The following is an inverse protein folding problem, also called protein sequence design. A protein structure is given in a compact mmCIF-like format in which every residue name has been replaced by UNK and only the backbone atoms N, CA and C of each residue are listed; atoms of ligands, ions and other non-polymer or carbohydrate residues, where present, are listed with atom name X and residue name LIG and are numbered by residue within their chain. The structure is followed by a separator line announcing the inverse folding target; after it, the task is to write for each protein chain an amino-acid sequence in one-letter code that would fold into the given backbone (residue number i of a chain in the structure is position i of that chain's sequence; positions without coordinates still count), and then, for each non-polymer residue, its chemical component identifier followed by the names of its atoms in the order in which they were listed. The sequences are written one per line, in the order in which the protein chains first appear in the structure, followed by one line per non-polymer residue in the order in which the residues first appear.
data_IF_135032423357
#
_entry.id   IF_135032423357
#
_cell.length_a   1.000
_cell.length_b   1.000
_cell.length_c   1.000
_cell.angle_alpha   90.00
_cell.angle_beta   90.00
_cell.angle_gamma   90.00
#
_symmetry.space_group_name_H-M   'P 1'
#
loop_
_entity.id
_entity.type
_entity.pdbx_description
1 polymer ?
#
# COMPACT_ATOMS: atom_id res chain seq x y z
N UNK A 1 33.98 36.48 -13.23
CA UNK A 1 33.88 35.08 -12.70
C UNK A 1 34.95 34.54 -11.25
N UNK A 2 35.73 35.51 -10.42
CA UNK A 2 36.26 35.45 -9.84
C UNK A 2 34.94 35.56 -8.57
N UNK A 3 33.96 36.32 -8.83
CA UNK A 3 32.58 36.74 -7.49
C UNK A 3 31.94 35.71 -7.08
N UNK A 4 31.66 35.08 -8.19
CA UNK A 4 30.66 34.09 -8.47
C UNK A 4 31.40 32.69 -7.50
N UNK A 5 32.27 32.70 -7.77
CA UNK A 5 33.30 31.41 -7.11
C UNK A 5 33.12 31.64 -5.32
N UNK A 6 33.68 32.88 -4.95
CA UNK A 6 33.08 33.49 -3.80
C UNK A 6 31.75 33.14 -2.83
N UNK A 7 30.96 33.33 -3.69
CA UNK A 7 29.73 33.01 -3.09
C UNK A 7 29.55 31.99 -3.02
N UNK A 8 29.98 30.86 -3.76
CA UNK A 8 30.21 29.12 -3.56
C UNK A 8 30.55 28.79 -2.50
N UNK A 9 31.72 29.25 -1.88
CA UNK A 9 32.61 28.79 -0.97
C UNK A 9 32.35 29.59 0.43
N UNK A 10 31.37 30.26 0.77
CA UNK A 10 30.76 30.91 2.11
C UNK A 10 30.39 30.17 2.86
N UNK A 11 30.85 29.79 4.06
CA UNK A 11 30.02 28.48 5.48
C UNK A 11 28.79 28.57 5.29
N UNK A 12 28.18 29.90 5.29
CA UNK A 12 26.60 30.32 4.94
C UNK A 12 25.73 29.31 3.82
N UNK A 13 26.51 29.44 2.49
CA UNK A 13 25.98 28.81 1.40
C UNK A 13 26.30 27.23 1.59
N UNK A 14 27.49 27.01 1.94
CA UNK A 14 27.38 25.44 2.02
C UNK A 14 26.38 25.08 3.27
N UNK A 15 26.48 25.78 4.00
CA UNK A 15 25.34 25.50 5.44
C UNK A 15 23.99 24.87 5.17
N UNK A 16 23.21 25.89 4.31
CA UNK A 16 22.09 26.01 3.45
C UNK A 16 21.88 24.96 2.52
N UNK A 17 23.03 24.51 1.90
CA UNK A 17 23.13 23.26 1.06
C UNK A 17 23.05 22.15 1.52
N UNK A 18 23.40 22.28 2.90
CA UNK A 18 23.55 20.98 3.55
C UNK A 18 22.05 20.74 4.27
N UNK A 19 21.52 21.58 4.53
CA UNK A 19 20.64 21.87 5.11
C UNK A 19 19.07 21.36 4.22
N UNK A 20 19.56 21.56 3.31
CA UNK A 20 18.44 21.34 1.83
C UNK A 20 18.79 19.93 1.87
N UNK A 21 19.97 19.52 1.86
CA UNK A 21 20.27 18.30 1.26
C UNK A 21 19.83 17.38 2.63
N UNK A 22 19.99 17.37 3.99
CA UNK A 22 19.60 16.83 5.27
C UNK A 22 17.96 16.83 5.39
N UNK A 23 17.18 17.80 4.96
CA UNK A 23 15.97 18.12 4.88
C UNK A 23 15.00 16.96 3.49
N UNK A 24 16.00 16.75 2.45
CA UNK A 24 15.72 15.86 1.61
C UNK A 24 15.88 14.39 2.03
N UNK A 25 16.79 14.42 2.55
CA UNK A 25 16.83 12.62 3.18
C UNK A 25 16.17 12.42 4.02
N UNK A 26 15.62 13.26 4.98
CA UNK A 26 14.69 12.89 5.96
C UNK A 26 13.21 12.64 5.21
N UNK A 27 12.73 12.96 4.44
CA UNK A 27 11.55 12.29 3.81
C UNK A 27 11.46 11.03 3.00
N UNK A 28 12.55 10.24 2.37
CA UNK A 28 12.47 9.33 1.79
C UNK A 28 11.96 7.84 2.73
N UNK A 29 11.58 8.04 3.43
CA UNK A 29 11.51 7.05 5.03
C UNK A 29 10.06 6.87 5.37
N UNK A 30 9.20 7.80 4.67
CA UNK A 30 6.98 7.49 5.38
C UNK A 30 7.03 6.49 4.68
N UNK A 31 6.84 5.71 3.46
CA UNK A 31 6.14 5.28 3.01
C UNK A 31 6.29 3.21 3.19
N UNK A 32 6.84 3.48 4.31
CA UNK A 32 7.42 1.38 3.83
C UNK A 32 6.00 0.97 3.91
N UNK A 33 4.99 1.03 4.00
CA UNK A 33 3.75 0.22 3.61
C UNK A 33 2.87 0.50 2.52
N UNK A 34 3.06 0.12 1.68
CA UNK A 34 3.05 0.12 0.42
C UNK A 34 2.20 -1.17 -0.44
N UNK A 35 1.35 -1.18 -1.25
CA UNK A 35 1.10 -1.55 -2.51
C UNK A 35 1.44 -1.61 -3.33
N UNK A 36 2.20 -2.74 -3.95
CA UNK A 36 2.78 -2.37 -5.87
C UNK A 36 1.83 -3.60 -6.35
N UNK A 37 1.55 -2.84 -7.05
CA UNK A 37 0.17 -3.69 -7.96
C UNK A 37 1.34 -4.88 -8.74
N UNK A 38 1.03 -6.24 -8.63
CA UNK A 38 1.97 -7.22 -9.63
C UNK A 38 0.65 -7.87 -10.18
N UNK A 39 -0.11 -6.87 -11.49
CA UNK A 39 -1.19 -7.36 -12.01
C UNK A 39 -0.76 -8.48 -13.14
N UNK A 40 -0.97 -9.53 -13.36
CA UNK A 40 -1.18 -10.96 -13.93
C UNK A 40 0.51 -11.42 -13.51
N UNK A 41 1.17 -11.33 -12.10
CA UNK A 41 1.98 -12.29 -11.84
C UNK A 41 0.95 -13.64 -11.34
N UNK A 42 1.67 -14.33 -10.79
CA UNK A 42 1.73 -15.68 -10.11
C UNK A 42 1.89 -15.73 -8.96
N UNK A 43 1.33 -15.81 -8.00
CA UNK A 43 1.81 -15.86 -6.63
C UNK A 43 2.57 -17.32 -6.43
N UNK A 44 3.46 -18.06 -5.35
CA UNK A 44 4.01 -18.94 -5.00
C UNK A 44 2.55 -20.33 -4.24
N UNK A 45 2.13 -20.57 -4.76
CA UNK A 45 1.46 -21.91 -4.37
C UNK A 45 2.17 -22.93 -3.71
N UNK A 46 3.05 -23.10 -3.91
CA UNK A 46 4.23 -24.48 -2.98
C UNK A 46 4.03 -23.92 -1.85
N UNK A 47 3.57 -22.54 -0.98
CA UNK A 47 3.80 -22.28 0.51
C UNK A 47 3.01 -22.55 1.37
N UNK A 48 3.79 -23.29 2.03
CA UNK A 48 2.77 -23.96 3.37
C UNK A 48 2.48 -23.11 4.74
N UNK A 49 1.52 -23.23 4.99
CA UNK A 49 0.72 -22.56 5.89
C UNK A 49 0.04 -23.52 7.18
N UNK A 50 -0.67 -22.66 7.71
CA UNK A 50 -1.23 -23.79 8.83
C UNK A 50 -2.64 -23.08 9.16
N UNK A 51 -3.75 -23.83 8.77
CA UNK A 51 -5.03 -23.73 9.31
C UNK A 51 -5.15 -23.99 10.89
N UNK A 52 -7.03 -22.66 10.94
CA UNK A 52 -7.50 -22.36 11.90
C UNK A 52 -7.62 -23.91 13.07
N UNK A 53 -7.62 -25.02 12.39
CA UNK A 53 -7.04 -26.32 13.13
C UNK A 53 -6.47 -27.26 13.15
N UNK A 54 -4.77 -26.69 13.24
CA UNK A 54 -3.57 -26.87 13.25
C UNK A 54 -2.93 -27.87 12.39
N UNK A 55 -3.94 -27.90 11.20
CA UNK A 55 -2.67 -28.88 9.84
C UNK A 55 -2.06 -28.20 9.13
N UNK A 56 -1.56 -28.30 8.88
CA UNK A 56 -0.55 -27.85 7.61
C UNK A 56 -1.45 -28.02 6.44
N UNK A 57 -1.39 -26.93 5.49
CA UNK A 57 -2.23 -26.56 4.56
C UNK A 57 -1.03 -26.08 3.26
N UNK A 58 -1.30 -26.51 1.77
CA UNK A 58 -0.59 -25.84 0.58
C UNK A 58 -1.56 -24.76 0.21
N UNK A 59 -0.77 -23.45 -0.11
CA UNK A 59 -1.69 -22.64 -0.90
C UNK A 59 -2.33 -23.55 -1.99
N UNK A 60 -1.64 -24.29 -2.77
CA UNK A 60 -2.25 -24.92 -4.14
C UNK A 60 -3.31 -25.55 -3.72
N UNK A 61 -3.68 -26.12 -2.27
CA UNK A 61 -4.56 -27.51 -1.90
C UNK A 61 -6.10 -26.04 -2.24
N UNK A 62 -5.77 -25.37 -1.24
CA UNK A 62 -7.03 -24.03 -1.57
C UNK A 62 -7.23 -23.34 -2.32
N UNK A 63 -6.11 -23.14 -3.29
CA UNK A 63 -6.56 -22.20 -4.70
C UNK A 63 -6.96 -23.08 -5.95
N UNK A 64 -8.20 -23.42 -5.59
CA UNK A 64 -8.56 -24.14 -7.21
C UNK A 64 -9.65 -23.52 -8.08
N UNK A 65 -10.23 -22.48 -7.45
CA UNK A 65 -11.17 -21.12 -7.91
C UNK A 65 -10.68 -19.60 -7.62
N UNK A 66 -11.88 -18.76 -8.08
CA UNK A 66 -11.53 -17.18 -7.50
C UNK A 66 -11.10 -17.45 -6.08
N UNK A 67 -10.11 -16.20 -5.65
CA UNK A 67 -10.22 -16.23 -4.15
C UNK A 67 -10.00 -14.91 -4.31
N UNK A 68 -10.32 -14.91 -3.04
CA UNK A 68 -10.30 -13.07 -2.07
C UNK A 68 -9.14 -13.73 -1.02
N UNK A 69 -7.95 -12.82 -1.24
CA UNK A 69 -6.61 -13.02 -0.53
C UNK A 69 -6.80 -11.50 0.33
N UNK A 70 -6.97 -12.02 1.61
CA UNK A 70 -6.97 -10.99 2.90
C UNK A 70 -5.68 -11.37 3.99
N UNK A 71 -4.62 -9.51 3.61
CA UNK A 71 -3.39 -10.07 4.41
C UNK A 71 -4.19 -9.44 5.44
N UNK A 72 -3.67 -9.73 6.92
CA UNK A 72 -4.29 -9.23 8.44
C UNK A 72 -3.32 -9.58 9.46
N UNK A 73 -3.77 -9.46 10.49
CA UNK A 73 -2.80 -10.40 11.84
C UNK A 73 -4.44 -10.38 13.01
N UNK A 74 -4.26 -11.39 14.05
CA UNK A 74 -5.92 -11.38 14.44
C UNK A 74 -5.69 -10.71 15.75
N UNK A 75 -4.75 -10.44 16.37
CA UNK A 75 -4.47 -9.59 17.35
C UNK A 75 -4.95 -8.03 16.75
N UNK A 76 -5.11 -7.58 15.61
CA UNK A 76 -5.08 -6.23 15.43
C UNK A 76 -5.98 -5.66 16.01
N UNK A 77 -5.89 -4.54 16.73
CA UNK A 77 -6.79 -3.41 17.26
C UNK A 77 -7.05 -2.42 16.38
N UNK A 78 -6.93 -2.22 15.15
CA UNK A 78 -7.13 -1.37 14.48
C UNK A 78 -7.99 -2.35 13.30
N UNK A 79 -6.98 -1.48 12.18
CA UNK A 79 -8.11 -1.93 10.78
C UNK A 79 -8.29 -3.47 10.10
N UNK A 80 -7.67 -4.43 10.46
CA UNK A 80 -8.22 -5.94 10.32
C UNK A 80 -9.53 -6.30 10.88
N UNK A 81 -9.72 -6.31 12.14
CA UNK A 81 -10.92 -6.28 12.39
C UNK A 81 -12.51 -5.54 11.60
N UNK A 82 -12.72 -4.78 11.77
CA UNK A 82 -13.20 -3.64 10.56
C UNK A 82 -13.18 -4.20 9.08
N UNK A 83 -12.19 -4.93 8.41
CA UNK A 83 -11.92 -4.88 7.43
C UNK A 83 -12.54 -6.09 7.40
N UNK A 84 -12.10 -7.14 7.75
CA UNK A 84 -13.18 -8.96 7.86
C UNK A 84 -14.48 -8.70 8.34
N UNK A 85 -14.92 -8.02 8.73
CA UNK A 85 -16.62 -7.54 8.98
C UNK A 85 -16.95 -6.98 7.61
N UNK A 86 -16.28 -6.08 7.20
CA UNK A 86 -16.73 -5.54 5.89
C UNK A 86 -17.13 -6.62 4.90
N UNK A 87 -15.74 -7.70 4.92
CA UNK A 87 -15.37 -8.68 4.00
C UNK A 87 -16.98 -9.62 4.36
N UNK A 88 -17.41 -10.27 5.38
CA UNK A 88 -18.48 -10.45 6.03
C UNK A 88 -20.15 -9.81 5.34
N UNK A 89 -20.40 -8.52 5.48
CA UNK A 89 -21.35 -7.51 5.08
C UNK A 89 -21.40 -8.01 3.64
N UNK A 90 -20.28 -7.98 2.81
CA UNK A 90 -20.27 -7.58 1.44
C UNK A 90 -20.63 -9.28 1.05
N UNK A 91 -20.27 -10.54 1.36
CA UNK A 91 -20.16 -11.51 1.49
C UNK A 91 -22.26 -11.55 1.25
N UNK A 92 -22.48 -11.55 2.07
CA UNK A 92 -23.91 -11.45 2.62
C UNK A 92 -24.89 -10.67 1.23
N UNK A 93 -24.50 -10.08 0.66
CA UNK A 93 -24.98 -8.63 -0.24
C UNK A 93 -24.84 -9.11 -1.63
N UNK A 94 -23.83 -9.86 -2.23
CA UNK A 94 -23.84 -10.50 -3.47
C UNK A 94 -24.28 -11.64 -3.91
N UNK A 95 -24.36 -11.58 -5.21
CA UNK A 95 -24.97 -12.76 -5.83
C UNK A 95 -23.69 -14.23 -5.94
N UNK A 96 -22.54 -13.79 -5.62
CA UNK A 96 -21.75 -15.05 -6.18
C UNK A 96 -21.90 -15.36 -4.19
N UNK A 97 -21.45 -17.15 -4.93
CA UNK A 97 -21.77 -17.66 -3.37
C UNK A 97 -20.59 -18.06 -3.08
N UNK A 98 -19.95 -17.95 -1.56
CA UNK A 98 -18.24 -18.79 -1.27
C UNK A 98 -18.70 -20.05 -1.36
N UNK A 99 -17.68 -20.69 -1.51
CA UNK A 99 -17.42 -22.08 -1.55
C UNK A 99 -18.01 -22.83 -3.08
N UNK A 100 -18.78 -21.97 -3.99
CA UNK A 100 -18.89 -22.43 -4.77
C UNK A 100 -18.61 -21.39 -6.09
N UNK A 101 -18.35 -20.14 -6.06
CA UNK A 101 -18.21 -19.46 -6.70
C UNK A 101 -16.79 -18.46 -6.65
N UNK A 102 -16.53 -19.05 -5.73
CA UNK A 102 -14.93 -17.92 -5.01
C UNK A 102 -14.73 -18.76 -3.83
N UNK A 103 -13.56 -18.27 -3.30
CA UNK A 103 -12.76 -18.69 -1.71
C UNK A 103 -12.69 -17.53 -0.62
N UNK A 104 -12.32 -17.62 0.15
CA UNK A 104 -11.69 -16.51 0.96
C UNK A 104 -10.34 -16.89 1.19
N UNK A 105 -9.23 -16.35 1.67
CA UNK A 105 -8.32 -16.73 2.44
C UNK A 105 -7.53 -15.52 3.30
N UNK A 106 -8.12 -15.56 4.13
CA UNK A 106 -7.60 -14.56 5.71
C UNK A 106 -6.18 -15.03 5.83
N UNK A 107 -4.60 -14.57 5.91
CA UNK A 107 -3.24 -14.56 6.28
C UNK A 107 -3.02 -13.68 7.21
N UNK A 108 -2.19 -14.56 8.36
CA UNK A 108 -1.99 -13.59 9.18
C UNK A 108 -0.37 -13.25 8.63
N UNK A 109 -0.08 -12.05 8.75
CA UNK A 109 1.54 -11.58 8.23
C UNK A 109 1.94 -11.60 9.52
N UNK A 110 1.67 -12.03 10.78
CA UNK A 110 2.51 -12.25 12.67
C UNK A 110 2.72 -13.39 12.11
N UNK A 111 3.88 -13.88 12.34
CA UNK A 111 4.69 -15.00 12.76
C UNK A 111 4.67 -15.64 13.98
N UNK A 112 4.25 -14.06 14.69
CA UNK A 112 3.97 -15.25 16.22
C UNK A 112 2.37 -15.07 16.60
N UNK A 113 1.49 -15.48 15.70
CA UNK A 113 0.17 -15.60 15.92
C UNK A 113 0.29 -17.08 15.97
N UNK A 114 -0.72 -17.47 16.59
CA UNK A 114 -1.27 -19.28 16.59
C UNK A 114 -2.54 -19.60 16.17
N UNK A 115 -2.80 -20.80 15.54
CA UNK A 115 -3.64 -21.14 15.50
C UNK A 115 -5.19 -21.09 16.28
N UNK A 116 -5.07 -20.63 17.49
CA UNK A 116 -5.84 -20.64 18.83
C UNK A 116 -6.17 -19.24 18.19
N UNK A 117 -5.69 -18.45 17.90
CA UNK A 117 -5.79 -16.86 17.50
C UNK A 117 -6.74 -16.95 16.02
N UNK A 118 -6.03 -18.14 14.97
CA UNK A 118 -6.61 -18.20 13.78
C UNK A 118 -8.31 -18.02 14.05
N UNK A 119 -8.59 -19.62 14.93
CA UNK A 119 -9.83 -20.45 15.31
C UNK A 119 -10.50 -18.60 16.39
N UNK A 120 -9.89 -18.27 17.15
CA UNK A 120 -10.87 -17.61 17.39
C UNK A 120 -11.35 -16.03 16.53
N UNK A 121 -10.31 -15.46 15.72
CA UNK A 121 -10.42 -15.29 14.52
C UNK A 121 -11.89 -15.58 13.82
N UNK A 122 -11.62 -16.73 13.29
CA UNK A 122 -12.84 -17.35 12.20
C UNK A 122 -13.89 -17.32 13.50
N UNK A 123 -14.50 -18.05 14.63
CA UNK A 123 -15.49 -17.67 15.40
C UNK A 123 -16.33 -16.36 15.19
N UNK A 124 -15.52 -15.65 15.50
CA UNK A 124 -16.05 -13.90 15.32
C UNK A 124 -16.30 -13.66 14.24
N UNK A 125 -16.13 -14.22 12.93
CA UNK A 125 -16.02 -13.83 11.53
C UNK A 125 -17.45 -14.62 11.12
N UNK A 126 -17.72 -15.65 11.62
CA UNK A 126 -18.70 -17.32 11.93
C UNK A 126 -20.09 -16.31 12.11
N UNK A 127 -19.86 -16.07 13.28
CA UNK A 127 -21.13 -14.77 14.46
C UNK A 127 -21.41 -13.49 13.33
N UNK A 128 -20.51 -12.90 12.75
CA UNK A 128 -20.61 -11.94 12.15
C UNK A 128 -21.40 -12.42 11.11
N UNK A 129 -20.95 -13.23 10.22
CA UNK A 129 -21.44 -14.17 9.36
C UNK A 129 -22.98 -14.16 9.67
N UNK A 130 -23.11 -15.27 10.67
CA UNK A 130 -24.38 -15.22 10.56
C UNK A 130 -24.48 -17.10 10.33
N UNK A 131 -23.54 -17.56 10.19
CA UNK A 131 -23.07 -19.17 9.45
C UNK A 131 -21.82 -19.72 9.88
N UNK A 132 -21.24 -20.87 9.57
CA UNK A 132 -19.93 -21.09 9.58
C UNK A 132 -19.94 -21.54 8.30
N UNK A 133 -18.47 -20.96 8.08
CA UNK A 133 -17.88 -21.57 6.65
C UNK A 133 -16.90 -22.13 6.80
N UNK A 134 -16.71 -23.33 6.57
CA UNK A 134 -15.42 -24.26 6.35
C UNK A 134 -14.12 -23.78 5.88
N UNK A 135 -13.64 -24.45 6.32
CA UNK A 135 -11.89 -23.49 5.92
C UNK A 135 -12.01 -23.94 4.43
N UNK A 136 -12.32 -24.72 3.92
CA UNK A 136 -12.15 -24.80 1.88
C UNK A 136 -12.89 -23.94 1.52
N UNK A 137 -13.65 -22.50 2.02
CA UNK A 137 -14.63 -21.52 1.65
C UNK A 137 -13.97 -20.32 2.48
N UNK A 138 -13.23 -20.46 3.69
CA UNK A 138 -13.11 -18.96 4.27
C UNK A 138 -11.78 -19.52 5.34
N UNK A 139 -10.55 -19.77 5.22
CA UNK A 139 -9.34 -20.38 5.21
C UNK A 139 -8.84 -19.22 6.54
N UNK A 140 -8.59 -19.31 7.47
CA UNK A 140 -7.61 -18.30 8.69
C UNK A 140 -6.32 -18.85 8.59
N UNK A 141 -5.69 -18.53 8.11
CA UNK A 141 -3.89 -19.37 8.06
C UNK A 141 -3.15 -18.37 9.00
N UNK A 142 -1.99 -18.75 9.91
CA UNK A 142 -0.89 -18.70 10.24
C UNK A 142 0.48 -19.90 9.57
N UNK A 143 1.39 -18.93 9.69
CA UNK A 143 2.56 -19.43 8.51
C UNK A 143 4.16 -18.81 9.27
N UNK A 144 5.27 -19.11 9.01
CA UNK A 144 6.38 -19.00 9.54
C UNK A 144 6.65 -17.88 8.55
N UNK A 145 7.58 -16.68 9.17
CA UNK A 145 8.29 -15.33 8.75
C UNK A 145 8.81 -15.63 6.88
N UNK A 146 9.68 -16.43 6.67
CA UNK A 146 9.85 -16.87 5.39
C UNK A 146 8.30 -17.21 4.63
N UNK A 147 7.80 -17.84 4.63
CA UNK A 147 6.65 -17.92 3.97
C UNK A 147 5.82 -16.93 4.21
N UNK A 148 5.42 -16.16 5.35
CA UNK A 148 4.42 -14.93 4.89
C UNK A 148 5.79 -13.66 4.36
N UNK A 149 6.66 -13.87 4.50
CA UNK A 149 7.31 -12.69 3.28
C UNK A 149 7.12 -13.45 1.78
N UNK A 150 7.75 -14.32 2.16
CA UNK A 150 7.89 -14.61 -0.13
C UNK A 150 6.18 -14.41 -0.47
N UNK A 151 5.07 -14.69 0.19
CA UNK A 151 3.99 -13.95 -0.34
C UNK A 151 3.61 -12.85 -0.64
N UNK A 152 3.73 -12.02 0.30
CA UNK A 152 3.36 -11.12 0.96
C UNK A 152 3.97 -9.86 -0.56
N UNK A 153 5.67 -10.36 -0.26
CA UNK A 153 6.45 -9.81 -1.58
C UNK A 153 5.65 -10.21 -3.13
N UNK A 154 5.21 -11.31 -3.47
CA UNK A 154 4.67 -11.74 -4.79
C UNK A 154 3.58 -11.31 -4.71
N UNK A 155 3.36 -10.85 -3.80
CA UNK A 155 1.17 -10.01 -4.18
C UNK A 155 2.02 -8.44 -3.69
N UNK A 156 2.75 -8.32 -4.10
CA UNK A 156 3.32 -6.70 -3.60
C UNK A 156 2.70 -6.30 -2.56
N UNK A 157 2.31 -6.72 -1.70
CA UNK A 157 2.19 -6.19 -0.16
C UNK A 157 2.92 -6.06 0.73
N UNK A 158 3.46 -4.47 1.33
CA UNK A 158 4.55 -4.58 1.92
C UNK A 158 3.74 -3.99 3.42
N UNK A 159 4.36 -4.51 4.08
CA UNK A 159 4.46 -4.24 5.90
C UNK A 159 5.37 -3.86 6.63
N UNK A 160 5.04 -3.44 7.70
CA UNK A 160 6.59 -2.79 8.47
C UNK A 160 5.91 -2.98 10.04
N UNK A 161 6.83 -3.79 10.54
CA UNK A 161 6.40 -3.72 12.31
C UNK A 161 7.54 -2.77 12.92
N UNK A 162 6.47 -2.54 13.98
CA UNK A 162 7.23 -0.89 14.47
C UNK A 162 6.60 -1.36 16.12
N UNK A 163 6.79 -0.79 17.45
CA UNK A 163 6.51 -1.21 18.55
C UNK A 163 5.36 -1.20 18.78
N UNK A 164 4.79 -0.53 18.11
CA UNK A 164 2.83 -0.40 18.30
C UNK A 164 2.07 -1.67 17.47
N UNK A 165 3.21 -2.44 16.62
CA UNK A 165 1.98 -3.51 15.89
C UNK A 165 2.91 -3.31 14.80
N UNK A 166 2.22 -4.16 13.52
CA UNK A 166 2.33 -3.68 12.34
C UNK A 166 1.35 -2.66 11.33
N UNK A 167 2.62 -2.24 10.79
CA UNK A 167 1.84 -1.04 9.70
C UNK A 167 1.51 -1.72 8.54
N UNK A 168 -0.08 -1.22 8.02
CA UNK A 168 -0.02 -1.88 6.72
C UNK A 168 -1.32 -1.39 6.14
N UNK A 169 -1.13 -1.41 5.05
CA UNK A 169 -2.75 -0.86 4.29
C UNK A 169 -3.79 -2.23 4.18
N UNK A 170 -4.76 -2.01 4.17
CA UNK A 170 -6.27 -2.38 4.45
C UNK A 170 -6.72 -3.05 2.48
N UNK A 171 -5.93 -4.26 1.84
CA UNK A 171 -6.65 -4.38 0.89
C UNK A 171 -6.66 -5.66 0.12
N UNK A 172 -7.56 -6.10 -0.46
CA UNK A 172 -7.92 -7.68 -0.97
C UNK A 172 -7.79 -7.37 -2.23
N UNK A 173 -6.85 -8.91 -2.31
CA UNK A 173 -6.45 -9.07 -3.86
C UNK A 173 -6.91 -10.47 -4.05
N UNK A 174 -7.32 -10.07 -5.40
CA UNK A 174 -8.05 -10.95 -5.80
C UNK A 174 -7.42 -11.90 -7.36
N UNK A 175 -7.41 -13.51 -6.77
CA UNK A 175 -6.48 -14.40 -7.73
C UNK A 175 -7.52 -14.96 -8.47
N UNK A 176 -7.32 -15.95 -9.82
CA UNK A 176 -7.83 -16.84 -10.43
C UNK A 176 -7.49 -18.14 -10.02
N UNK A 177 -8.21 -19.10 -10.50
CA UNK A 177 -7.98 -20.60 -9.96
C UNK A 177 -6.44 -21.39 -9.79
N UNK A 178 -5.24 -20.20 -10.65
CA UNK A 178 -3.81 -20.87 -10.99
C UNK A 178 -2.82 -19.29 -10.11
N UNK A 179 -3.10 -19.01 -8.93
CA UNK A 179 -2.90 -17.78 -8.21
C UNK A 179 -2.64 -16.84 -8.98
N UNK A 180 -3.26 -16.34 -10.24
CA UNK A 180 -2.55 -15.26 -10.68
C UNK A 180 -3.28 -13.99 -10.32
N UNK A 181 -2.65 -13.07 -10.15
CA UNK A 181 -3.32 -11.71 -9.23
C UNK A 181 -4.19 -11.03 -10.41
N UNK A 182 -5.09 -11.08 -10.47
CA UNK A 182 -6.66 -10.54 -11.31
C UNK A 182 -6.34 -9.11 -11.27
N UNK A 183 -6.45 -8.78 -9.36
CA UNK A 183 -7.51 -7.28 -9.08
C UNK A 183 -7.11 -7.18 -7.46
N UNK A 184 -6.32 -5.67 -7.58
CA UNK A 184 -6.30 -5.35 -5.85
C UNK A 184 -7.74 -4.45 -5.51
N UNK A 185 -8.46 -4.71 -4.57
CA UNK A 185 -9.62 -3.79 -4.50
C UNK A 185 -9.23 -3.19 -2.95
N UNK A 186 -8.56 -2.07 -3.08
CA UNK A 186 -9.02 -0.61 -1.64
C UNK A 186 -10.31 -0.39 -1.06
N UNK A 187 -10.99 -1.11 -0.03
CA UNK A 187 -11.56 -0.50 0.46
C UNK A 187 -12.00 0.48 0.61
N UNK A 188 -13.29 1.56 0.76
CA UNK A 188 -13.24 2.88 0.68
C UNK A 188 -13.64 2.94 2.23
N UNK A 189 -13.53 3.76 3.29
CA UNK A 189 -14.31 4.23 4.64
C UNK A 189 -15.70 4.63 4.48
N UNK A 190 -16.61 4.48 5.56
CA UNK A 190 -17.86 4.95 6.05
C UNK A 190 -17.16 6.55 6.74
N UNK A 191 -18.60 6.73 7.36
CA UNK A 191 -18.38 7.79 8.18
C UNK A 191 -17.44 7.94 9.42
N UNK A 192 -18.20 6.52 10.09
CA UNK A 192 -17.98 5.82 11.72
C UNK A 192 -16.22 5.06 11.17
N UNK A 193 -15.50 5.27 10.35
CA UNK A 193 -14.37 4.58 10.13
C UNK A 193 -14.81 3.43 9.88
N UNK A 194 -15.91 1.86 9.48
CA UNK A 194 -15.60 0.88 9.45
C UNK A 194 -15.51 0.94 7.77
N UNK A 195 -15.30 0.09 7.56
CA UNK A 195 -14.57 -0.42 6.00
C UNK A 195 -16.09 -0.74 5.41
N UNK A 196 -15.92 0.09 3.74
CA UNK A 196 -16.89 0.10 2.98
C UNK A 196 -16.50 -0.53 1.46
N UNK A 197 -16.80 -2.16 1.67
CA UNK A 197 -16.91 -2.77 0.45
C UNK A 197 -17.78 -2.72 -0.40
N UNK A 198 -17.79 -2.23 -1.79
CA UNK A 198 -18.87 -1.51 -2.57
C UNK A 198 -19.40 -3.06 -3.35
N UNK A 199 -20.50 -3.94 -3.12
CA UNK A 199 -20.26 -4.84 -3.65
C UNK A 199 -20.79 -5.60 -5.24
N UNK A 200 -21.47 -3.86 -6.00
CA UNK A 200 -20.97 -3.99 -7.16
C UNK A 200 -19.54 -4.23 -7.56
N UNK A 201 -18.74 -3.63 -7.21
CA UNK A 201 -16.89 -3.18 -7.62
C UNK A 201 -16.42 -5.13 -6.87
N UNK A 202 -17.01 -5.57 -5.72
CA UNK A 202 -16.68 -7.07 -5.08
C UNK A 202 -17.23 -8.15 -6.12
N UNK A 203 -18.45 -7.98 -6.90
CA UNK A 203 -19.05 -9.23 -7.69
C UNK A 203 -18.05 -9.11 -9.17
N UNK A 204 -17.73 -7.52 -9.68
CA UNK A 204 -17.06 -7.34 -10.76
C UNK A 204 -15.48 -7.79 -10.70
N UNK A 205 -15.18 -8.23 -9.53
CA UNK A 205 -13.91 -8.30 -9.15
C UNK A 205 -13.48 -10.17 -9.00
N UNK A 206 -14.61 -10.75 -8.53
CA UNK A 206 -15.04 -12.18 -8.67
C UNK A 206 -15.42 -12.73 -10.20
N UNK A 207 -15.75 -11.92 -11.20
CA UNK A 207 -16.18 -11.83 -12.14
C UNK A 207 -14.51 -11.94 -13.03
N UNK A 208 -13.85 -11.01 -13.22
CA UNK A 208 -13.19 -10.96 -13.65
C UNK A 208 -11.94 -11.63 -12.87
N UNK A 209 -11.61 -12.63 -11.76
CA UNK A 209 -10.77 -13.74 -11.34
C UNK A 209 -11.36 -15.00 -12.01
N UNK A 210 -12.77 -15.16 -12.14
CA UNK A 210 -13.24 -16.43 -12.60
C UNK A 210 -12.98 -16.15 -14.15
N UNK A 211 -12.75 -15.35 -14.75
CA UNK A 211 -12.63 -14.80 -16.22
C UNK A 211 -10.90 -15.13 -16.43
N UNK A 212 -9.88 -15.06 -15.76
CA UNK A 212 -8.66 -14.76 -15.57
C UNK A 212 -8.67 -13.20 -16.70
N UNK A 213 -9.18 -12.01 -16.73
CA UNK A 213 -9.36 -10.86 -16.83
C UNK A 213 -8.37 -9.89 -16.12
N UNK A 214 -7.18 -9.81 -16.58
CA UNK A 214 -6.08 -8.80 -15.42
C UNK A 214 -7.25 -7.06 -15.31
N UNK A 215 -7.78 -6.69 -14.32
CA UNK A 215 -8.22 -5.46 -14.70
C UNK A 215 -7.36 -4.28 -13.61
N UNK A 216 -6.83 -3.35 -14.09
CA UNK A 216 -6.27 -2.30 -13.46
C UNK A 216 -6.83 -1.64 -12.31
N UNK A 217 -6.44 -1.17 -10.58
CA UNK A 217 -7.86 -0.58 -10.37
C UNK A 217 -8.05 0.53 -10.77
N UNK A 218 -9.40 1.31 -11.22
CA UNK A 218 -9.58 2.26 -11.51
C UNK A 218 -8.77 3.67 -10.68
N UNK A 219 -8.51 3.46 -9.40
CA UNK A 219 -7.98 4.06 -8.48
C UNK A 219 -6.01 4.28 -8.69
N UNK A 220 -5.77 3.23 -9.87
CA UNK A 220 -4.32 3.03 -10.18
C UNK A 220 -4.18 3.86 -11.45
N UNK A 221 -5.32 3.98 -12.21
CA UNK A 221 -5.34 4.63 -13.32
C UNK A 221 -5.58 6.53 -12.96
N UNK A 222 -5.68 6.42 -11.94
CA UNK A 222 -6.34 8.25 -11.95
C UNK A 222 -5.16 8.43 -10.97
N UNK A 223 -4.84 7.62 -10.02
CA UNK A 223 -3.57 7.91 -9.14
C UNK A 223 -2.12 7.98 -10.55
N UNK A 224 -2.33 7.40 -11.24
CA UNK A 224 -1.38 7.66 -12.07
C UNK A 224 -1.63 9.23 -12.90
N UNK A 225 -2.54 9.51 -13.35
CA UNK A 225 -3.28 10.43 -14.08
C UNK A 225 -2.92 12.14 -12.96
N UNK A 226 -3.38 11.82 -11.88
CA UNK A 226 -3.28 12.41 -10.61
C UNK A 226 -2.06 12.59 -10.17
N UNK A 227 -0.74 11.61 -10.08
CA UNK A 227 0.21 11.98 -9.76
C UNK A 227 1.56 13.23 -10.28
N UNK A 228 0.93 13.63 -11.13
CA UNK A 228 1.23 15.30 -12.06
C UNK A 228 0.92 16.53 -11.30
N UNK A 229 -0.18 15.82 -10.37
CA UNK A 229 -0.61 17.12 -9.68
C UNK A 229 -0.48 17.24 -8.15
N UNK A 230 0.49 17.61 -7.58
CA UNK A 230 0.63 17.90 -5.89
C UNK A 230 -0.42 18.00 -5.39
N UNK A 231 -0.54 17.58 -4.30
CA UNK A 231 -1.67 17.40 -3.79
C UNK A 231 -1.60 18.19 -2.28
N UNK A 232 -1.83 19.03 -1.64
CA UNK A 232 -2.44 19.73 -0.52
C UNK A 232 -0.20 20.57 0.00
N UNK A 233 0.41 19.62 0.73
CA UNK A 233 1.40 19.80 1.37
C UNK A 233 2.16 19.70 0.39
N UNK A 234 2.84 18.99 -0.48
CA UNK A 234 3.28 18.60 -1.64
C UNK A 234 3.39 20.26 -3.09
N UNK A 235 1.96 20.46 -3.23
CA UNK A 235 1.72 21.78 -3.37
C UNK A 235 2.55 22.91 -3.08
N UNK A 236 2.04 23.22 -1.81
CA UNK A 236 3.31 24.12 -0.79
C UNK A 236 4.42 24.06 -1.07
N UNK A 237 4.94 22.84 -1.03
CA UNK A 237 6.56 22.48 -1.01
C UNK A 237 7.05 22.89 -2.55
N UNK A 238 6.21 22.42 -3.31
CA UNK A 238 6.37 22.79 -5.04
C UNK A 238 6.64 23.95 -4.95
N UNK A 239 5.53 24.86 -4.46
CA UNK A 239 5.51 26.78 -4.41
C UNK A 239 6.77 27.15 -3.82
N UNK A 240 6.84 26.50 -2.53
CA UNK A 240 8.27 27.46 -1.99
C UNK A 240 9.75 26.99 -3.14
N UNK A 241 9.29 26.02 -3.57
CA UNK A 241 11.06 25.02 -4.11
C UNK A 241 11.14 26.43 -4.81
N UNK A 242 9.83 26.66 -5.91
CA UNK A 242 9.85 27.57 -6.88
C UNK A 242 10.06 28.97 -6.63
N UNK A 243 8.97 28.87 -5.58
CA UNK A 243 9.75 30.54 -5.49
C UNK A 243 10.77 30.92 -4.58
N UNK A 244 11.13 30.01 -4.18
CA UNK A 244 13.01 30.16 -3.62
C UNK A 244 13.76 30.37 -5.14
N UNK A 245 13.50 29.35 -6.10
CA UNK A 245 14.22 28.92 -6.80
C UNK A 245 14.02 30.57 -7.89
N UNK A 246 12.94 30.71 -8.09
CA UNK A 246 12.89 32.68 -8.46
C UNK A 246 13.33 33.74 -7.75
N UNK A 247 13.18 33.32 -6.55
CA UNK A 247 13.89 34.94 -5.57
C UNK A 247 15.34 34.55 -5.39
N UNK A 248 15.83 33.73 -6.12
CA UNK A 248 17.55 32.92 -5.90
C UNK A 248 17.77 33.30 -6.96
N UNK A 249 17.14 33.46 -8.48
CA UNK A 249 17.78 33.66 -9.73
C UNK A 249 17.62 35.55 -9.80
N UNK A 250 16.52 35.88 -9.06
CA UNK A 250 16.50 37.27 -9.40
C UNK A 250 17.87 37.79 -8.53
N UNK A 251 17.72 37.74 -7.29
CA UNK A 251 18.84 38.04 -6.31
C UNK A 251 20.28 37.95 -7.23
N UNK A 252 20.31 36.83 -7.51
CA UNK A 252 22.06 36.64 -8.33
C UNK A 252 21.97 37.78 -9.61
N UNK A 253 20.65 37.90 -10.27
CA UNK A 253 20.36 38.81 -11.59
C UNK A 253 20.71 40.35 -11.33
N UNK A 254 20.43 40.61 -9.62
CA UNK A 254 20.46 41.83 -9.19
C UNK A 254 21.73 41.97 -8.85
N UNK A 255 22.81 41.27 -8.28
CA UNK A 255 24.11 41.01 -7.89
C UNK A 255 25.18 41.53 -9.19
N UNK A 256 24.54 40.58 -10.17
CA UNK A 256 25.30 40.98 -11.28
C UNK A 256 25.13 41.94 -12.11
N UNK A 257 24.09 42.92 -11.96
CA UNK A 257 23.59 44.25 -12.76
C UNK A 257 24.10 44.87 -11.84
N UNK A 258 24.27 45.11 -10.90
CA UNK A 258 25.03 45.80 -9.68
C UNK A 258 26.14 46.09 -10.01
N UNK A 259 27.56 44.56 -10.18
CA UNK A 259 28.89 44.58 -10.33
C UNK A 259 28.84 44.85 -11.62
N UNK A 260 28.49 44.94 -12.71
CA UNK A 260 28.61 45.70 -14.14
C UNK A 260 28.15 47.31 -14.18
N UNK A 261 27.66 47.68 -13.08
CA UNK A 261 27.36 49.33 -12.87
C UNK A 261 28.72 49.91 -12.00
N UNK A 262 29.27 48.64 -11.53
CA UNK A 262 30.44 49.31 -10.93
C UNK A 262 31.74 49.01 -10.94
N UNK A 263 31.76 48.21 -12.71
CA UNK A 263 32.52 47.64 -13.23
C UNK A 263 32.92 49.12 -14.44
N UNK A 264 32.02 49.66 -14.84
CA UNK A 264 32.13 50.88 -15.78
C UNK A 264 31.82 52.16 -14.83
N UNK A 265 31.92 52.36 -14.08
CA UNK A 265 32.76 53.37 -13.24
C UNK A 265 33.99 53.77 -13.14
N UNK A 266 34.63 52.52 -12.94
CA UNK A 266 36.37 52.55 -12.97
C UNK A 266 37.11 52.65 -13.97
N UNK A 267 36.46 52.67 -15.29
CA UNK A 267 36.73 53.14 -16.81
C UNK A 267 36.50 54.15 -17.12
N UNK A 268 36.38 55.07 -16.19
CA UNK A 268 36.16 56.54 -16.45
C UNK A 268 36.76 57.74 -15.62
N UNK A 269 37.75 56.98 -15.06
CA UNK A 269 39.00 58.11 -14.28
C UNK A 269 40.06 57.75 -15.11
#
# INVERSE_FOLDING_TARGET
MKSVFKILTEPEFIFLLFLFFAFNSAYADYNSAEIVQHLGDTIPLNLTFVNSEGEEVQLQDLINKPTVLDFCYYQCAGICTPLMLGISDVVKKVKYIPGKDYDIISISIDQNETTEMAAQRKRTISAALGRDLPDSVWAFLTGDSTNIYKLTDAAGFHFQRTQGGILHKGVLVFLDKAGKIIRYLDPGYNQDGSFRIIPSTFEMAIKDAATGTVTPALTSILKTCSSFIPKGKDMLILLLVLGSGILTTAFVFIIIKKAKVAGDRKSVV
#
